data_IF_735268216678
#
_entry.id   IF_735268216678
#
_cell.length_a   1.000
_cell.length_b   1.000
_cell.length_c   1.000
_cell.angle_alpha   90.00
_cell.angle_beta   90.00
_cell.angle_gamma   90.00
#
_symmetry.space_group_name_H-M   'P 1'
#
loop_
_entity.id
_entity.type
_entity.pdbx_description
1 polymer ?
#
# COMPACT_ATOMS: atom_id res chain seq x y z
N UNK A 1 6.62 -17.96 -13.22
CA UNK A 1 7.64 -16.95 -14.32
C UNK A 1 8.59 -16.32 -13.13
N UNK A 2 9.30 -16.84 -12.45
CA UNK A 2 10.34 -16.07 -11.64
C UNK A 2 11.86 -15.99 -12.73
N UNK A 3 12.35 -14.56 -12.78
CA UNK A 3 13.68 -14.58 -13.72
C UNK A 3 14.90 -13.67 -12.92
N UNK A 4 15.79 -14.72 -13.02
CA UNK A 4 17.09 -13.85 -12.25
C UNK A 4 18.12 -13.28 -13.49
N UNK A 5 18.53 -11.98 -13.04
CA UNK A 5 18.96 -10.99 -13.93
C UNK A 5 20.60 -11.66 -14.30
N UNK A 6 21.15 -11.53 -15.28
CA UNK A 6 22.10 -12.04 -16.08
C UNK A 6 23.28 -10.48 -15.09
N UNK A 7 24.53 -10.62 -14.90
CA UNK A 7 25.42 -9.22 -14.56
C UNK A 7 24.93 -8.33 -15.43
N UNK A 8 25.22 -8.49 -16.91
CA UNK A 8 24.77 -7.78 -18.27
C UNK A 8 24.24 -6.75 -17.57
N UNK A 9 22.61 -7.38 -17.79
CA UNK A 9 21.30 -6.88 -17.40
C UNK A 9 21.35 -6.24 -16.16
N UNK A 10 21.50 -6.45 -15.19
CA UNK A 10 21.94 -5.38 -13.99
C UNK A 10 22.83 -4.48 -14.54
N UNK A 11 23.90 -4.71 -15.01
CA UNK A 11 24.99 -3.25 -15.19
C UNK A 11 24.21 -2.22 -16.64
N UNK A 12 23.01 -2.89 -17.35
CA UNK A 12 22.43 -2.51 -18.21
C UNK A 12 21.55 -1.81 -17.77
N UNK A 13 20.92 -2.25 -16.48
CA UNK A 13 20.12 -1.69 -15.88
C UNK A 13 20.26 -0.61 -14.93
N UNK A 14 21.46 -0.71 -14.91
CA UNK A 14 21.74 0.30 -13.83
C UNK A 14 22.08 1.45 -14.75
N UNK A 15 22.91 1.85 -15.79
CA UNK A 15 23.47 2.66 -16.94
C UNK A 15 21.86 3.75 -17.26
N UNK A 16 21.07 2.58 -17.24
CA UNK A 16 19.72 3.07 -17.84
C UNK A 16 18.96 3.76 -16.30
N UNK A 17 19.15 3.36 -15.43
CA UNK A 17 18.95 4.51 -14.29
C UNK A 17 19.58 5.56 -14.16
N UNK A 18 20.97 5.31 -14.49
CA UNK A 18 21.98 6.55 -14.00
C UNK A 18 21.81 7.82 -15.67
N UNK A 19 21.00 7.48 -16.53
CA UNK A 19 20.87 8.34 -17.63
C UNK A 19 19.29 8.98 -17.08
N UNK A 20 18.58 8.63 -17.04
CA UNK A 20 16.95 8.70 -16.43
C UNK A 20 17.72 9.88 -15.09
N UNK A 21 18.36 9.67 -14.44
CA UNK A 21 18.13 10.54 -13.50
C UNK A 21 19.52 11.90 -13.84
N UNK A 22 20.10 11.34 -14.72
CA UNK A 22 21.13 12.44 -14.95
C UNK A 22 20.38 14.20 -14.96
N UNK A 23 19.37 14.01 -15.33
CA UNK A 23 18.44 15.47 -15.36
C UNK A 23 17.25 15.12 -13.98
N UNK A 24 17.42 16.45 -13.18
CA UNK A 24 16.37 16.15 -12.28
C UNK A 24 15.36 17.08 -12.11
N UNK A 25 14.16 17.09 -11.55
CA UNK A 25 12.95 18.13 -11.55
C UNK A 25 13.29 19.76 -10.88
N UNK A 26 13.29 20.89 -10.92
CA UNK A 26 13.03 22.00 -10.83
C UNK A 26 13.08 21.97 -9.37
N UNK A 27 14.15 22.58 -7.96
CA UNK A 27 13.60 22.34 -6.24
C UNK A 27 12.08 22.74 -6.20
N UNK A 28 11.80 24.10 -7.31
CA UNK A 28 10.21 24.91 -6.48
C UNK A 28 9.03 23.55 -7.34
N UNK A 29 9.28 23.10 -8.63
CA UNK A 29 8.59 21.71 -8.87
C UNK A 29 8.52 20.65 -8.05
N UNK A 30 9.48 19.81 -7.35
CA UNK A 30 9.67 19.12 -6.41
C UNK A 30 8.79 19.70 -4.79
N UNK A 31 9.09 20.69 -4.91
CA UNK A 31 8.07 20.99 -3.44
C UNK A 31 6.71 21.47 -3.57
N UNK A 32 6.38 21.67 -4.69
CA UNK A 32 4.90 21.46 -5.69
C UNK A 32 4.93 19.91 -5.20
N UNK A 33 5.01 18.97 -6.04
CA UNK A 33 4.69 17.82 -6.06
C UNK A 33 4.72 17.36 -4.84
N UNK A 34 5.42 17.23 -3.54
CA UNK A 34 5.14 16.56 -2.66
C UNK A 34 3.60 17.72 -1.43
N UNK A 35 4.06 19.21 -1.84
CA UNK A 35 2.64 20.01 -0.95
C UNK A 35 1.12 19.50 -1.70
N UNK A 36 1.43 19.28 -2.81
CA UNK A 36 0.43 18.56 -3.86
C UNK A 36 0.25 17.52 -3.84
N UNK A 37 0.51 16.44 -3.23
CA UNK A 37 0.74 14.97 -3.24
C UNK A 37 -0.58 14.58 -3.13
N UNK A 38 -1.48 14.79 -2.42
CA UNK A 38 -2.99 14.62 -1.86
C UNK A 38 -4.13 14.44 -3.01
N UNK A 39 -3.60 16.37 -3.34
CA UNK A 39 -4.19 16.19 -5.14
C UNK A 39 -4.04 15.25 -6.01
N UNK A 40 -2.99 15.34 -6.34
CA UNK A 40 -2.66 14.13 -7.52
C UNK A 40 -3.19 13.13 -7.64
N UNK A 41 -3.42 12.28 -6.24
CA UNK A 41 -3.90 10.94 -5.76
C UNK A 41 -5.76 11.28 -5.84
N UNK A 42 -6.68 12.43 -4.85
CA UNK A 42 -7.37 12.81 -5.09
C UNK A 42 -7.71 12.83 -6.91
N UNK A 43 -7.35 12.93 -7.81
CA UNK A 43 -7.56 13.63 -9.34
C UNK A 43 -7.56 12.17 -10.12
N UNK A 44 -6.16 11.38 -9.85
CA UNK A 44 -6.41 10.23 -10.32
C UNK A 44 -7.50 9.12 -9.75
N UNK A 45 -8.01 8.78 -8.51
CA UNK A 45 -8.74 8.78 -8.53
C UNK A 45 -10.19 8.75 -8.79
N UNK A 46 -10.78 10.10 -8.77
CA UNK A 46 -11.68 10.67 -9.42
C UNK A 46 -11.62 10.62 -11.61
N UNK A 47 -10.64 10.41 -11.64
CA UNK A 47 -10.56 9.70 -13.31
C UNK A 47 -10.79 8.24 -13.66
N UNK A 48 -10.10 7.66 -12.64
CA UNK A 48 -9.99 5.94 -12.54
C UNK A 48 -11.09 5.16 -11.33
N UNK A 49 -11.60 5.57 -10.83
CA UNK A 49 -12.28 5.15 -9.90
C UNK A 49 -11.86 4.07 -9.38
N UNK A 50 -12.65 2.52 -8.81
CA UNK A 50 -12.51 1.61 -9.25
C UNK A 50 -11.71 0.87 -10.48
N UNK A 51 -11.60 1.27 -11.61
CA UNK A 51 -11.30 0.69 -12.68
C UNK A 51 -9.84 0.46 -13.10
N UNK A 52 -8.88 0.95 -12.58
CA UNK A 52 -7.59 1.19 -12.91
C UNK A 52 -6.74 0.09 -12.04
N UNK A 53 -6.84 -0.48 -11.27
CA UNK A 53 -6.49 -1.50 -10.61
C UNK A 53 -7.05 -2.56 -9.99
N UNK A 54 -6.87 -3.98 -10.51
CA UNK A 54 -7.38 -5.06 -10.32
C UNK A 54 -7.73 -5.65 -8.83
N UNK A 55 -8.13 -6.31 -8.02
CA UNK A 55 -8.38 -6.84 -6.99
C UNK A 55 -7.36 -7.60 -6.55
N UNK A 56 -6.73 -7.71 -5.33
CA UNK A 56 -5.24 -7.96 -4.96
C UNK A 56 -5.62 -9.40 -4.43
N UNK A 57 -6.50 -10.30 -4.84
CA UNK A 57 -6.70 -11.69 -4.40
C UNK A 57 -5.55 -12.51 -4.61
N UNK A 58 -4.26 -12.43 -5.52
CA UNK A 58 -3.28 -12.84 -4.35
C UNK A 58 -2.19 -12.57 -3.00
N UNK A 59 -3.20 -11.28 -2.27
CA UNK A 59 -2.42 -11.09 -1.07
C UNK A 59 -2.52 -12.56 0.09
N UNK A 60 -3.82 -12.90 -0.05
CA UNK A 60 -4.10 -13.78 0.81
C UNK A 60 -2.97 -15.35 0.82
N UNK A 61 -2.42 -15.51 -0.37
CA UNK A 61 -1.46 -16.48 -0.86
C UNK A 61 -0.45 -16.23 -0.37
N UNK A 62 0.26 -14.64 -0.35
CA UNK A 62 1.48 -14.28 -0.43
C UNK A 62 1.72 -13.90 1.45
N UNK A 63 0.54 -13.45 1.78
CA UNK A 63 0.50 -12.64 3.29
C UNK A 63 -0.44 -13.83 3.82
N UNK A 64 -0.45 -14.74 4.25
CA UNK A 64 -1.37 -15.78 4.97
C UNK A 64 -1.98 -14.72 6.51
N UNK A 65 -0.50 -14.60 6.83
CA UNK A 65 -0.64 -13.58 8.54
C UNK A 65 -1.72 -12.63 8.37
N UNK A 66 -2.37 -12.10 7.15
CA UNK A 66 -3.41 -11.26 7.41
C UNK A 66 -4.84 -11.79 7.91
N UNK A 67 -4.67 -13.00 8.23
CA UNK A 67 -5.63 -14.22 8.55
C UNK A 67 -5.50 -14.19 10.05
N UNK A 68 -6.72 -14.45 10.77
CA UNK A 68 -5.97 -15.04 12.18
C UNK A 68 -5.94 -16.74 12.17
N UNK A 69 -5.04 -17.10 12.83
CA UNK A 69 -4.52 -18.71 12.85
C UNK A 69 -5.78 -19.59 12.11
N UNK A 70 -7.16 -19.71 12.86
CA UNK A 70 -7.44 -20.60 12.26
C UNK A 70 -8.36 -20.80 11.59
N UNK A 71 -8.28 -19.79 10.70
CA UNK A 71 -8.94 -19.32 9.13
C UNK A 71 -7.95 -19.24 7.64
N UNK A 72 -6.31 -20.08 8.67
CA UNK A 72 -5.48 -20.01 7.23
C UNK A 72 -6.13 -21.42 6.60
N UNK A 73 -5.51 -21.01 4.98
CA UNK A 73 -6.10 -21.91 3.83
C UNK A 73 -5.21 -23.05 4.21
N UNK A 74 -5.61 -24.51 4.40
CA UNK A 74 -4.78 -25.57 4.89
C UNK A 74 -4.12 -26.04 3.56
N UNK A 75 -2.65 -25.73 3.22
CA UNK A 75 -1.86 -25.90 2.53
C UNK A 75 -2.00 -27.46 2.40
N UNK A 76 -2.53 -28.02 1.96
CA UNK A 76 -1.98 -29.67 1.46
C UNK A 76 -0.60 -29.57 0.98
N UNK A 77 0.29 -29.91 1.84
CA UNK A 77 1.37 -30.61 1.46
C UNK A 77 1.18 -31.83 0.31
N UNK A 78 2.15 -31.40 -0.80
CA UNK A 78 2.39 -32.03 -2.01
C UNK A 78 4.09 -31.57 -2.01
N UNK A 79 4.55 -32.29 -0.92
CA UNK A 79 5.92 -33.22 -1.45
C UNK A 79 5.84 -34.57 -1.75
N UNK A 80 5.24 -34.48 -3.22
CA UNK A 80 5.68 -36.17 -3.98
C UNK A 80 6.64 -35.88 -4.75
N UNK A 81 7.60 -36.41 -4.94
CA UNK A 81 8.71 -36.62 -6.42
C UNK A 81 8.45 -35.94 -7.65
N UNK A 82 9.28 -35.61 -8.24
CA UNK A 82 9.40 -35.06 -9.72
C UNK A 82 10.48 -36.36 -10.02
N UNK A 83 10.49 -37.58 -10.33
CA UNK A 83 10.94 -38.22 -10.70
C UNK A 83 10.45 -38.71 -12.29
N UNK A 84 10.77 -38.70 -13.16
CA UNK A 84 10.75 -38.71 -14.82
C UNK A 84 9.74 -38.39 -15.41
N UNK A 85 10.66 -37.39 -16.17
CA UNK A 85 10.04 -36.75 -17.72
C UNK A 85 10.34 -38.05 -18.94
N UNK A 86 9.55 -38.34 -19.46
CA UNK A 86 9.59 -38.40 -21.00
C UNK A 86 8.14 -38.82 -21.52
N UNK A 87 7.94 -37.95 -22.99
CA UNK A 87 7.20 -38.24 -23.79
C UNK A 87 5.64 -38.46 -23.97
N UNK A 88 4.75 -38.05 -25.01
CA UNK A 88 4.87 -37.32 -26.10
C UNK A 88 3.19 -36.85 -26.31
N UNK A 89 3.64 -35.92 -27.17
CA UNK A 89 2.50 -35.50 -28.49
C UNK A 89 0.70 -35.10 -28.54
N UNK A 90 0.46 -34.24 -29.17
CA UNK A 90 -0.53 -34.57 -29.93
C UNK A 90 -2.00 -34.33 -29.65
N UNK A 91 -3.03 -32.88 -30.33
CA UNK A 91 -3.84 -32.37 -30.60
C UNK A 91 -5.22 -32.84 -29.80
N UNK A 92 -6.38 -31.74 -29.77
CA UNK A 92 -6.97 -30.60 -30.79
C UNK A 92 -8.08 -30.81 -29.82
N UNK A 93 -8.88 -29.00 -30.37
CA UNK A 93 -10.26 -28.35 -30.30
C UNK A 93 -11.07 -28.43 -28.93
N UNK A 94 -11.94 -27.79 -29.01
CA UNK A 94 -12.79 -26.99 -29.02
C UNK A 94 -13.15 -25.58 -28.55
N UNK A 95 -13.41 -24.59 -28.68
CA UNK A 95 -13.57 -23.32 -29.47
C UNK A 95 -15.78 -23.01 -29.30
N UNK A 96 -15.12 -22.09 -28.58
CA UNK A 96 -16.83 -21.27 -28.78
C UNK A 96 -16.42 -20.09 -28.34
N UNK A 97 -16.05 -18.97 -28.90
CA UNK A 97 -16.82 -17.11 -29.51
C UNK A 97 -17.68 -16.67 -28.94
N UNK A 98 -17.17 -15.41 -28.82
CA UNK A 98 -17.97 -14.00 -28.04
C UNK A 98 -18.53 -13.30 -29.62
N UNK A 99 -19.38 -12.36 -29.37
CA UNK A 99 -19.72 -11.72 -30.69
C UNK A 99 -19.29 -9.95 -30.18
N UNK A 100 -18.64 -9.56 -31.16
CA UNK A 100 -18.49 -8.26 -31.58
C UNK A 100 -19.96 -7.89 -32.33
N UNK A 101 -20.29 -6.93 -32.48
CA UNK A 101 -19.78 -5.37 -32.94
C UNK A 101 -20.76 -4.44 -33.03
N UNK A 102 -21.35 -3.05 -33.29
CA UNK A 102 -19.84 -2.04 -33.55
C UNK A 102 -19.91 -0.34 -33.24
N UNK A 103 -19.51 0.17 -33.41
CA UNK A 103 -19.50 1.68 -33.82
C UNK A 103 -20.70 2.03 -34.31
N UNK A 104 -21.51 3.02 -33.78
CA UNK A 104 -21.65 4.45 -35.30
C UNK A 104 -21.75 5.63 -34.43
N UNK A 105 -21.27 6.38 -35.69
CA UNK A 105 -21.05 8.11 -35.63
C UNK A 105 -22.76 8.67 -35.45
N UNK A 106 -23.15 9.50 -34.63
CA UNK A 106 -23.87 10.59 -35.07
C UNK A 106 -23.50 11.97 -34.97
N UNK A 107 -23.82 13.43 -35.73
CA UNK A 107 -23.77 14.24 -35.98
C UNK A 107 -25.37 15.16 -35.63
N UNK A 108 -25.86 15.78 -34.98
CA UNK A 108 -26.20 17.59 -35.49
C UNK A 108 -27.20 18.04 -34.04
N UNK A 109 -26.58 19.03 -34.21
CA UNK A 109 -27.15 20.59 -33.92
C UNK A 109 -27.87 20.85 -32.67
N UNK A 110 -27.83 22.19 -32.27
CA UNK A 110 -28.03 23.26 -31.22
C UNK A 110 -29.35 23.28 -31.58
N UNK A 111 -30.52 23.52 -30.40
CA UNK A 111 -31.10 24.88 -30.26
C UNK A 111 -31.37 25.00 -28.76
N UNK A 112 -31.60 26.43 -28.57
CA UNK A 112 -31.71 26.79 -27.35
C UNK A 112 -33.41 26.86 -26.36
N UNK A 113 -33.03 27.11 -25.07
CA UNK A 113 -34.46 27.28 -24.62
C UNK A 113 -34.07 27.82 -22.94
N UNK A 114 -34.50 28.84 -22.70
CA UNK A 114 -34.20 29.38 -21.23
C UNK A 114 -35.56 29.08 -20.38
N UNK A 115 -34.85 28.72 -19.23
CA UNK A 115 -36.19 29.42 -17.51
C UNK A 115 -34.98 29.19 -16.67
N UNK A 116 -35.95 30.14 -15.80
CA UNK A 116 -35.34 30.96 -14.03
C UNK A 116 -35.48 29.99 -13.42
N UNK A 117 -34.86 30.03 -12.42
CA UNK A 117 -35.54 29.01 -10.81
C UNK A 117 -34.80 29.23 -9.74
N UNK A 118 -34.86 30.29 -9.19
CA UNK A 118 -34.19 30.59 -7.82
C UNK A 118 -34.08 29.76 -7.00
N UNK A 119 -33.32 29.44 -5.22
CA UNK A 119 -33.73 29.49 -4.53
C UNK A 119 -32.12 29.62 -4.02
N UNK A 120 -31.90 30.48 -2.50
CA UNK A 120 -30.74 30.68 -2.19
C UNK A 120 -31.42 30.05 -0.83
N UNK A 121 -29.97 29.82 0.03
CA UNK A 121 -30.07 29.26 1.49
C UNK A 121 -28.95 29.21 2.06
N UNK A 122 -28.65 30.40 2.39
CA UNK A 122 -27.10 30.46 3.86
C UNK A 122 -28.00 29.53 4.90
N UNK A 123 -26.63 28.21 5.53
CA UNK A 123 -26.79 28.52 6.71
C UNK A 123 -25.23 28.36 7.48
N UNK A 124 -24.75 29.47 7.86
CA UNK A 124 -23.69 29.36 8.57
C UNK A 124 -24.22 28.65 10.29
N UNK A 125 -22.98 28.22 10.26
CA UNK A 125 -23.05 27.45 11.89
C UNK A 125 -21.55 27.66 12.81
N UNK A 126 -21.61 28.97 13.52
CA UNK A 126 -20.30 29.37 13.94
C UNK A 126 -19.69 28.33 15.30
N UNK A 127 -18.59 28.23 15.40
CA UNK A 127 -17.67 28.21 16.49
C UNK A 127 -18.51 27.79 18.20
N UNK A 128 -17.83 26.46 18.41
CA UNK A 128 -18.10 26.79 19.98
C UNK A 128 -16.60 25.76 20.54
N UNK A 129 -15.74 26.42 21.29
CA UNK A 129 -14.87 26.63 22.20
C UNK A 129 -14.16 25.02 22.35
N UNK A 130 -12.73 25.44 22.28
CA UNK A 130 -11.88 24.41 22.85
C UNK A 130 -11.91 24.59 24.70
N UNK A 131 -12.01 23.56 25.06
CA UNK A 131 -11.89 23.06 26.79
C UNK A 131 -10.98 22.25 26.85
N UNK A 132 -10.06 22.53 28.06
CA UNK A 132 -8.66 21.77 28.64
C UNK A 132 -9.29 20.52 29.11
N UNK A 133 -8.69 19.40 28.68
CA UNK A 133 -9.07 18.18 29.45
C UNK A 133 -7.29 17.94 30.51
N UNK A 134 -7.62 17.98 31.32
CA UNK A 134 -6.44 17.16 32.31
C UNK A 134 -6.74 15.57 32.45
N UNK A 135 -5.28 14.91 32.15
CA UNK A 135 -5.27 13.49 32.38
C UNK A 135 -5.86 13.27 33.70
N UNK A 136 -7.12 12.45 33.38
CA UNK A 136 -7.90 11.66 34.38
C UNK A 136 -7.20 10.04 34.19
N UNK A 137 -7.48 9.04 34.47
CA UNK A 137 -7.34 7.19 34.63
C UNK A 137 -8.24 7.36 33.09
N UNK A 138 -7.83 6.54 31.92
CA UNK A 138 -7.94 5.87 30.94
C UNK A 138 -9.18 5.65 30.87
N UNK A 139 -10.53 6.05 30.50
CA UNK A 139 -11.68 5.74 30.28
C UNK A 139 -11.02 4.17 28.98
N UNK A 140 -11.72 3.46 29.07
CA UNK A 140 -11.40 2.28 28.22
C UNK A 140 -12.43 2.57 27.18
N UNK A 141 -11.87 3.77 26.08
CA UNK A 141 -12.91 3.89 25.00
C UNK A 141 -13.37 3.81 24.44
N UNK A 142 -14.61 3.58 24.00
CA UNK A 142 -15.29 2.79 22.52
C UNK A 142 -14.58 3.35 21.57
N UNK A 143 -13.65 2.59 21.01
CA UNK A 143 -13.23 2.68 19.61
C UNK A 143 -13.95 1.65 18.40
N UNK A 144 -13.89 1.92 17.20
CA UNK A 144 -14.36 1.34 16.21
C UNK A 144 -13.63 -0.25 16.26
N UNK A 145 -14.56 -1.36 16.63
CA UNK A 145 -13.57 -2.46 16.30
C UNK A 145 -13.13 -2.96 17.60
N UNK A 146 -13.24 -2.07 18.77
CA UNK A 146 -12.80 -2.50 20.19
C UNK A 146 -12.90 -3.63 20.58
N UNK A 147 -14.38 -4.62 20.29
CA UNK A 147 -14.56 -5.75 21.06
C UNK A 147 -13.52 -6.90 20.12
N UNK A 148 -13.47 -6.54 18.84
CA UNK A 148 -12.46 -7.33 17.76
C UNK A 148 -11.37 -7.88 18.57
N UNK A 149 -10.81 -8.92 18.13
CA UNK A 149 -9.69 -10.09 18.86
C UNK A 149 -8.59 -9.67 18.17
N UNK A 150 -9.21 -9.62 16.93
CA UNK A 150 -8.21 -9.96 15.71
C UNK A 150 -7.87 -8.51 14.66
N UNK A 151 -6.76 -7.26 14.95
CA UNK A 151 -6.98 -6.26 14.37
C UNK A 151 -6.33 -5.92 12.71
N UNK A 152 -6.49 -5.25 11.82
CA UNK A 152 -5.82 -5.68 10.70
C UNK A 152 -6.19 -3.86 10.28
N UNK A 153 -5.03 -3.13 9.98
CA UNK A 153 -5.12 -1.77 9.53
C UNK A 153 -4.17 -2.20 7.97
N UNK A 154 -5.35 -1.85 6.91
CA UNK A 154 -4.38 -0.97 5.46
C UNK A 154 -4.27 0.47 5.51
N UNK A 155 -3.07 0.44 4.94
CA UNK A 155 -2.13 1.53 4.99
C UNK A 155 -3.06 1.74 3.25
N UNK A 156 -2.96 3.12 3.04
CA UNK A 156 -3.28 3.40 1.76
C UNK A 156 -4.15 2.46 0.87
N UNK A 157 -5.51 2.29 1.15
CA UNK A 157 -6.35 1.47 0.92
C UNK A 157 -6.75 1.41 -0.67
N UNK A 158 -6.35 2.78 -1.55
CA UNK A 158 -7.16 3.17 -2.62
C UNK A 158 -8.51 3.13 -2.66
N UNK A 159 -9.32 2.44 -4.01
CA UNK A 159 -10.43 2.17 -4.38
C UNK A 159 -10.84 0.86 -3.69
N UNK A 160 -10.22 0.56 -2.54
CA UNK A 160 -10.83 -1.22 -1.84
C UNK A 160 -10.13 -2.02 -2.67
N UNK A 161 -9.25 -2.48 -3.56
CA UNK A 161 -8.88 -3.08 -4.29
C UNK A 161 -8.47 -4.75 -3.06
N UNK A 162 -7.70 -4.13 -2.25
CA UNK A 162 -7.33 -4.96 -0.85
C UNK A 162 -7.78 -5.59 -0.16
N UNK A 163 -8.74 -4.53 0.40
CA UNK A 163 -10.25 -3.90 1.45
C UNK A 163 -10.97 -5.27 1.56
N UNK A 164 -11.57 -5.39 -0.09
CA UNK A 164 -12.60 -6.07 0.09
C UNK A 164 -12.54 -7.56 -0.50
N UNK A 165 -11.35 -8.02 -0.84
CA UNK A 165 -10.84 -9.67 -0.94
C UNK A 165 -10.59 -10.13 0.44
N UNK A 166 -9.88 -8.84 1.40
CA UNK A 166 -9.72 -9.24 2.86
C UNK A 166 -11.03 -9.47 3.20
N UNK A 167 -12.18 -8.56 3.40
CA UNK A 167 -13.33 -8.34 4.22
C UNK A 167 -14.13 -9.65 3.72
N UNK A 168 -13.87 -10.25 2.58
CA UNK A 168 -14.84 -11.02 2.23
C UNK A 168 -14.44 -12.79 2.60
N UNK A 169 -13.11 -12.85 2.86
CA UNK A 169 -12.79 -13.58 3.70
C UNK A 169 -13.03 -13.79 5.25
N UNK A 170 -13.35 -12.44 5.76
CA UNK A 170 -12.92 -12.16 6.95
C UNK A 170 -14.73 -12.05 7.36
N UNK A 171 -15.38 -12.38 6.21
CA UNK A 171 -17.07 -12.54 6.73
C UNK A 171 -17.52 -13.94 7.77
N UNK A 172 -16.79 -15.06 7.95
CA UNK A 172 -17.32 -15.41 8.73
C UNK A 172 -16.19 -15.59 9.97
N UNK A 173 -16.01 -14.33 10.46
CA UNK A 173 -14.59 -13.89 11.53
C UNK A 173 -14.86 -12.57 12.01
N UNK A 174 -16.41 -12.14 13.06
CA UNK A 174 -16.57 -11.44 13.18
C UNK A 174 -15.91 -10.81 14.40
N UNK A 175 -15.40 -11.23 15.11
CA UNK A 175 -14.39 -11.18 16.01
C UNK A 175 -12.76 -10.28 15.19
N UNK A 176 -12.98 -9.72 14.13
CA UNK A 176 -11.60 -9.65 13.11
C UNK A 176 -12.79 -8.24 12.40
N UNK A 177 -11.56 -7.05 13.13
CA UNK A 177 -11.82 -5.85 12.33
C UNK A 177 -10.41 -5.29 11.47
N UNK A 178 -10.98 -4.39 10.37
CA UNK A 178 -10.30 -4.12 9.19
C UNK A 178 -10.42 -2.41 9.49
N UNK A 179 -9.45 -1.61 10.08
CA UNK A 179 -9.32 -0.55 9.64
C UNK A 179 -8.33 -0.13 8.09
N UNK A 180 -9.13 0.68 7.23
CA UNK A 180 -8.38 1.08 5.96
C UNK A 180 -8.47 2.37 5.77
N UNK A 181 -7.53 3.15 5.47
CA UNK A 181 -6.64 4.68 5.35
C UNK A 181 -6.03 4.65 3.71
N UNK A 182 -6.55 6.15 3.63
CA UNK A 182 -5.82 6.68 2.28
C UNK A 182 -6.03 8.55 2.83
N UNK A 183 -4.59 9.19 2.39
CA UNK A 183 -4.63 10.53 2.64
C UNK A 183 -5.52 10.86 1.62
N UNK A 184 -5.90 10.70 0.38
CA UNK A 184 -6.73 10.96 -0.55
C UNK A 184 -8.09 11.01 -0.32
N UNK A 185 -9.09 12.04 0.08
CA UNK A 185 -10.43 11.42 0.24
C UNK A 185 -11.75 11.09 -0.67
N UNK A 186 -11.24 11.25 -1.90
CA UNK A 186 -11.36 10.51 -3.06
C UNK A 186 -11.25 9.00 -3.18
N UNK A 187 -10.42 8.53 -2.24
CA UNK A 187 -10.43 7.10 -2.19
C UNK A 187 -11.00 6.16 -1.06
N UNK A 188 -11.29 6.81 0.10
CA UNK A 188 -11.97 6.35 1.41
C UNK A 188 -13.31 6.89 1.02
N UNK A 189 -14.16 7.50 -0.13
CA UNK A 189 -15.09 7.28 -0.28
C UNK A 189 -15.77 6.41 -1.45
N UNK A 190 -14.58 6.12 -1.97
CA UNK A 190 -15.07 5.12 -2.92
C UNK A 190 -14.83 3.62 -1.91
N UNK A 191 -14.54 3.39 -0.98
CA UNK A 191 -14.62 2.40 -0.21
C UNK A 191 -15.80 2.12 0.43
N UNK A 192 -15.90 3.37 0.59
CA UNK A 192 -17.19 3.64 1.71
C UNK A 192 -18.82 3.53 0.86
N UNK A 193 -18.37 4.07 -0.59
CA UNK A 193 -20.01 3.78 -1.01
C UNK A 193 -20.04 2.20 -1.90
N UNK A 194 -18.73 1.45 -1.51
CA UNK A 194 -18.96 0.11 -2.02
C UNK A 194 -20.11 -1.00 -1.78
N UNK A 195 -20.86 -1.83 -2.26
CA UNK A 195 -21.82 -2.26 -1.75
C UNK A 195 -21.22 -3.08 -1.04
N UNK A 196 -20.25 -3.80 -1.19
CA UNK A 196 -19.26 -4.79 0.04
C UNK A 196 -18.56 -3.97 0.99
N UNK A 197 -19.09 -2.93 1.45
CA UNK A 197 -18.50 -2.16 2.42
C UNK A 197 -19.55 -2.56 3.64
N UNK A 198 -18.72 -2.90 4.91
CA UNK A 198 -19.60 -3.17 5.86
C UNK A 198 -18.87 -2.49 7.37
N UNK A 199 -19.78 -1.92 7.72
CA UNK A 199 -19.24 -0.58 8.90
C UNK A 199 -19.05 -1.59 10.53
N UNK A 200 -19.33 -2.96 10.23
CA UNK A 200 -19.39 -3.82 11.89
C UNK A 200 -18.44 -3.82 11.59
N UNK A 201 -17.28 -4.49 10.48
CA UNK A 201 -15.84 -5.14 10.22
C UNK A 201 -15.21 -4.11 9.70
N UNK A 202 -15.57 -3.23 9.58
CA UNK A 202 -14.77 -2.46 8.60
C UNK A 202 -14.46 -0.72 8.70
N UNK A 203 -13.55 -0.05 9.12
CA UNK A 203 -13.53 1.41 9.21
C UNK A 203 -12.46 1.86 8.26
N UNK A 204 -13.11 3.04 7.40
CA UNK A 204 -12.84 3.43 6.44
C UNK A 204 -12.17 5.03 6.75
N UNK A 205 -11.02 5.65 7.04
CA UNK A 205 -10.95 6.70 7.47
C UNK A 205 -9.61 7.69 6.23
N UNK A 206 -10.26 9.17 6.49
CA UNK A 206 -8.40 9.96 5.40
C UNK A 206 -7.74 9.98 6.69
N UNK A 207 -6.62 9.68 6.63
CA UNK A 207 -5.58 10.13 7.35
C UNK A 207 -4.16 10.28 6.13
N UNK A 208 -3.39 10.69 6.12
CA UNK A 208 -2.04 11.03 6.08
C UNK A 208 -0.86 10.34 7.28
N UNK A 209 -0.65 9.55 6.66
CA UNK A 209 0.36 8.75 7.33
C UNK A 209 1.94 9.17 7.82
N UNK A 210 1.98 10.41 7.18
CA UNK A 210 3.35 11.16 7.06
C UNK A 210 3.07 12.53 8.06
N UNK A 211 1.91 12.74 8.46
CA UNK A 211 1.51 13.40 9.26
C UNK A 211 1.39 12.99 10.86
N UNK A 212 2.80 13.76 11.61
CA UNK A 212 2.91 13.18 13.00
C UNK A 212 1.89 13.79 14.22
N UNK A 213 0.96 14.41 13.75
CA UNK A 213 0.02 15.06 14.45
C UNK A 213 -1.37 14.68 14.22
N UNK A 214 -1.82 13.65 13.41
CA UNK A 214 -2.51 13.15 13.24
C UNK A 214 -3.06 11.83 14.07
N UNK A 215 -4.33 11.58 14.87
CA UNK A 215 -4.41 10.70 15.82
C UNK A 215 -5.44 9.64 14.63
N UNK A 216 -4.88 8.21 15.28
CA UNK A 216 -5.51 7.11 14.53
C UNK A 216 -6.88 6.89 15.21
N UNK A 217 -7.68 6.32 14.58
CA UNK A 217 -9.20 6.29 15.47
C UNK A 217 -9.43 5.24 16.18
N UNK A 218 -8.01 4.73 17.11
CA UNK A 218 -8.30 3.51 17.50
C UNK A 218 -6.41 3.93 18.31
N UNK A 219 -6.36 3.54 20.04
CA UNK A 219 -5.57 3.78 20.27
C UNK A 219 -4.05 2.40 19.51
N UNK A 220 -2.92 2.78 19.95
CA UNK A 220 -1.22 2.35 19.76
C UNK A 220 -1.25 0.99 20.59
N UNK A 221 -0.56 -0.08 20.02
CA UNK A 221 -0.66 -1.21 20.66
C UNK A 221 -1.53 -2.18 20.44
N UNK A 222 -2.42 -1.97 19.82
CA UNK A 222 -3.70 -2.89 19.11
C UNK A 222 -3.63 -3.69 18.11
N UNK A 223 -2.99 -3.51 17.23
CA UNK A 223 -2.64 -4.03 15.63
C UNK A 223 -2.31 -5.14 15.80
N UNK A 224 -2.79 -6.15 14.94
CA UNK A 224 -2.16 -7.44 14.72
C UNK A 224 -1.51 -7.70 13.23
N UNK A 225 -2.06 -6.66 12.13
CA UNK A 225 -1.64 -6.60 11.19
C UNK A 225 -1.53 -5.27 10.81
N UNK A 226 -0.68 -5.05 10.03
CA UNK A 226 0.15 -3.86 9.37
C UNK A 226 0.22 -4.32 7.81
N UNK A 227 -0.99 -3.84 6.43
CA UNK A 227 -0.27 -4.47 5.24
C UNK A 227 0.03 -2.44 4.77
N UNK A 228 1.28 -2.59 4.34
CA UNK A 228 1.64 -1.71 3.70
C UNK A 228 2.64 -2.25 2.14
N UNK A 229 1.51 -1.88 1.20
CA UNK A 229 1.24 -2.22 -0.25
C UNK A 229 0.97 -1.17 -1.09
N UNK A 230 2.26 -1.06 -1.63
CA UNK A 230 2.11 -0.04 -2.85
C UNK A 230 2.22 1.75 -2.34
N UNK A 231 2.14 1.84 -1.28
CA UNK A 231 1.92 2.87 -0.13
C UNK A 231 3.48 4.20 -0.25
N UNK A 232 4.65 2.90 0.36
CA UNK A 232 5.83 3.84 0.49
C UNK A 232 6.29 4.49 -0.63
N UNK A 233 6.42 4.21 -1.72
CA UNK A 233 6.94 4.68 -2.89
C UNK A 233 6.37 5.86 -3.65
N UNK A 234 4.95 6.31 -3.22
CA UNK A 234 4.89 7.45 -3.01
C UNK A 234 4.80 8.89 -2.28
N UNK A 235 5.71 8.32 -1.23
CA UNK A 235 6.24 8.95 -0.12
C UNK A 235 7.22 9.15 -0.43
N UNK A 236 7.79 10.66 0.48
CA UNK A 236 9.40 11.51 0.21
C UNK A 236 10.25 10.41 1.06
N UNK A 237 11.60 9.80 0.56
CA UNK A 237 12.34 9.12 1.21
C UNK A 237 12.70 9.33 2.77
N UNK A 238 12.46 10.94 3.00
CA UNK A 238 13.42 11.44 3.85
C UNK A 238 12.41 10.90 5.05
N UNK A 239 10.66 11.14 4.83
CA UNK A 239 9.05 10.96 5.60
C UNK A 239 9.02 9.33 6.03
N UNK A 240 9.82 8.18 4.89
CA UNK A 240 9.60 7.35 5.12
C UNK A 240 9.80 6.53 6.76
N UNK A 241 10.88 6.86 6.98
CA UNK A 241 11.56 6.40 8.52
C UNK A 241 10.48 6.53 9.77
N UNK A 242 10.24 8.20 9.42
CA UNK A 242 9.01 8.57 10.07
C UNK A 242 7.05 7.69 10.52
N UNK A 243 7.32 7.37 9.44
CA UNK A 243 5.90 6.83 9.14
C UNK A 243 6.50 4.93 9.58
N UNK A 244 7.48 4.47 9.06
CA UNK A 244 7.67 2.63 9.75
C UNK A 244 7.96 2.93 11.34
N UNK A 245 8.36 3.91 12.04
CA UNK A 245 8.91 4.31 13.00
C UNK A 245 7.32 4.59 13.98
N UNK A 246 6.69 4.61 13.52
CA UNK A 246 5.09 5.13 13.94
C UNK A 246 4.02 3.90 13.62
N UNK A 247 4.22 3.67 12.73
CA UNK A 247 3.44 1.82 12.33
C UNK A 247 3.79 1.01 13.29
N UNK A 248 5.22 1.05 13.81
CA UNK A 248 5.53 -0.44 14.31
C UNK A 248 5.15 0.36 15.72
N UNK A 249 4.89 1.87 16.12
CA UNK A 249 4.18 1.64 18.01
C UNK A 249 2.42 1.13 17.45
N UNK A 250 1.74 1.78 16.51
CA UNK A 250 0.17 0.19 16.28
C UNK A 250 0.51 -1.09 16.26
N UNK A 251 1.47 -1.46 15.99
CA UNK A 251 1.43 -3.14 16.34
C UNK A 251 1.60 -3.46 17.71
N UNK A 252 0.94 -4.72 18.25
CA UNK A 252 0.33 -5.16 19.60
C UNK A 252 2.49 -6.07 19.33
N UNK A 253 2.62 -6.57 21.00
CA UNK A 253 3.80 -7.10 21.04
C UNK A 253 3.79 -8.68 19.96
N UNK A 254 4.43 -8.87 18.93
CA UNK A 254 4.63 -10.25 18.25
C UNK A 254 3.44 -9.76 16.69
N UNK A 255 3.09 -8.88 16.52
CA UNK A 255 2.28 -8.18 15.57
C UNK A 255 3.06 -7.80 14.09
N UNK A 256 2.47 -8.23 13.42
CA UNK A 256 3.23 -8.11 11.74
C UNK A 256 2.94 -6.66 10.74
N UNK A 257 4.03 -6.45 10.26
CA UNK A 257 3.77 -5.51 9.43
C UNK A 257 4.29 -6.27 8.00
N UNK A 258 3.47 -6.41 6.94
CA UNK A 258 2.97 -7.10 6.05
C UNK A 258 3.33 -5.49 4.48
N UNK A 259 4.97 -5.38 4.02
CA UNK A 259 5.26 -5.23 2.99
C UNK A 259 5.42 -5.31 1.42
N UNK A 260 4.95 -4.70 0.83
CA UNK A 260 5.48 -5.20 -0.60
C UNK A 260 5.20 -3.58 -1.72
N UNK A 261 6.55 -3.80 -2.55
CA UNK A 261 6.62 -2.12 -3.11
C UNK A 261 7.71 -2.22 -4.19
N UNK A 262 7.38 -1.47 -4.97
CA UNK A 262 8.57 -1.59 -6.31
C UNK A 262 9.80 -1.68 -6.03
N UNK A 263 10.12 -2.57 -7.01
CA UNK A 263 12.08 -3.04 -6.59
C UNK A 263 12.80 -2.00 -7.72
N UNK A 264 13.84 -1.69 -7.01
CA UNK A 264 14.64 -1.57 -8.29
C UNK A 264 14.91 -2.15 -9.73
N UNK A 265 15.26 -1.56 -10.70
CA UNK A 265 15.12 -1.85 -11.77
C UNK A 265 13.82 -2.34 -12.84
N UNK A 266 12.81 -2.20 -11.61
CA UNK A 266 11.30 -2.56 -12.27
C UNK A 266 10.91 -1.71 -13.73
N UNK A 267 10.76 -2.60 -14.70
CA UNK A 267 10.68 -1.82 -15.93
C UNK A 267 9.74 -0.36 -16.24
N UNK A 268 9.28 0.05 -14.71
CA UNK A 268 8.62 1.03 -15.07
C UNK A 268 9.96 1.88 -14.42
N UNK A 269 10.09 2.22 -13.38
CA UNK A 269 11.41 2.88 -13.24
C UNK A 269 12.54 2.68 -14.69
N UNK A 270 12.78 1.88 -15.28
CA UNK A 270 13.87 1.85 -16.39
C UNK A 270 12.84 2.76 -18.06
N UNK A 271 12.00 3.04 -17.25
CA UNK A 271 11.05 3.81 -18.45
C UNK A 271 10.84 5.37 -18.57
N UNK A 272 11.36 5.74 -17.19
CA UNK A 272 11.24 7.39 -17.16
C UNK A 272 12.26 7.91 -17.82
N UNK A 273 11.79 8.96 -18.14
CA UNK A 273 12.87 9.72 -19.07
C UNK A 273 12.80 11.06 -18.20
N UNK A 274 14.75 11.62 -18.56
CA UNK A 274 14.80 12.41 -18.39
C UNK A 274 14.28 14.12 -17.63
N UNK A 275 14.05 14.57 -16.27
CA UNK A 275 13.30 15.43 -16.08
C UNK A 275 12.57 14.85 -15.40
N UNK A 276 12.05 13.66 -14.67
CA UNK A 276 10.92 13.21 -14.28
C UNK A 276 11.28 12.76 -12.92
N UNK A 277 12.97 12.85 -12.42
CA UNK A 277 14.00 11.88 -11.43
C UNK A 277 13.59 13.78 -10.14
N UNK A 278 13.10 12.95 -9.01
CA UNK A 278 12.41 14.00 -7.82
C UNK A 278 14.31 14.12 -7.08
N UNK A 279 14.75 12.58 -6.66
CA UNK A 279 15.68 12.39 -6.32
C UNK A 279 16.06 10.97 -6.20
N UNK A 280 17.53 10.57 -5.60
CA UNK A 280 17.73 9.40 -6.33
C UNK A 280 16.61 8.01 -6.22
N UNK A 281 16.45 7.25 -7.14
CA UNK A 281 15.46 6.33 -7.81
C UNK A 281 14.18 6.97 -6.95
N UNK A 282 13.65 8.66 -7.04
CA UNK A 282 12.43 8.63 -6.32
C UNK A 282 11.69 9.43 -7.58
N UNK A 283 10.70 9.32 -8.49
CA UNK A 283 10.14 9.75 -9.59
C UNK A 283 8.93 10.41 -10.09
N UNK A 284 8.99 11.38 -10.13
CA UNK A 284 7.40 11.66 -10.39
C UNK A 284 6.52 11.33 -12.39
N UNK A 285 5.67 10.49 -12.00
CA UNK A 285 4.64 9.98 -13.05
C UNK A 285 4.22 11.36 -13.86
N UNK A 286 3.44 11.13 -14.90
CA UNK A 286 3.03 12.39 -16.06
C UNK A 286 2.08 12.68 -15.23
N UNK A 287 0.65 11.92 -14.22
CA UNK A 287 -0.41 12.39 -13.66
C UNK A 287 0.35 13.41 -12.46
N UNK A 288 1.62 13.96 -11.94
CA UNK A 288 1.94 14.27 -10.90
C UNK A 288 2.04 12.97 -9.91
N UNK A 289 1.65 11.59 -9.48
CA UNK A 289 1.94 10.78 -8.38
C UNK A 289 3.54 10.41 -8.62
N UNK A 290 4.03 10.00 -7.86
CA UNK A 290 4.86 9.75 -7.37
C UNK A 290 5.46 8.09 -6.91
N UNK A 291 6.87 8.14 -7.11
CA UNK A 291 7.08 6.01 -7.16
C UNK A 291 8.77 6.41 -6.67
N UNK A 292 9.08 5.73 -5.52
CA UNK A 292 10.03 5.22 -5.41
C UNK A 292 10.58 3.72 -5.62
N UNK A 293 11.54 3.75 -5.93
CA UNK A 293 12.17 2.03 -6.19
C UNK A 293 12.77 1.78 -5.18
N UNK A 294 12.69 0.26 -4.72
CA UNK A 294 13.65 -0.39 -2.81
C UNK A 294 14.86 -0.95 -3.65
N UNK A 295 15.47 -1.10 -2.73
CA UNK A 295 16.08 -2.65 -2.59
C UNK A 295 16.28 -3.09 -1.37
N UNK A 296 16.26 -4.01 -1.18
CA UNK A 296 15.96 -5.32 -0.31
C UNK A 296 16.73 -4.79 1.09
N UNK A 297 18.02 -4.20 0.62
CA UNK A 297 18.70 -3.35 1.94
C UNK A 297 18.43 -2.14 2.54
N UNK A 298 17.35 -1.14 1.72
CA UNK A 298 16.76 -0.53 2.31
C UNK A 298 15.64 -0.63 2.85
N UNK A 299 14.82 -1.54 2.65
CA UNK A 299 13.86 -2.28 3.40
C UNK A 299 14.22 -2.71 4.78
N UNK A 300 15.40 -3.16 4.66
CA UNK A 300 15.45 -4.19 5.71
C UNK A 300 15.92 -2.93 6.70
N UNK A 301 17.41 -1.79 6.36
CA UNK A 301 17.62 -1.29 7.36
C UNK A 301 16.70 -0.35 8.32
N UNK A 302 15.43 0.08 7.18
CA UNK A 302 14.45 1.11 7.82
C UNK A 302 13.66 0.76 8.47
N UNK A 303 12.97 -0.94 8.46
CA UNK A 303 12.12 -1.62 9.26
C UNK A 303 13.15 -2.34 10.57
N UNK A 304 14.31 -2.55 10.37
CA UNK A 304 14.88 -2.57 11.52
C UNK A 304 15.05 -1.42 12.43
N UNK A 305 15.40 -0.33 11.90
CA UNK A 305 15.78 0.58 12.68
C UNK A 305 14.21 1.36 13.45
N UNK A 306 12.71 0.63 12.95
CA UNK A 306 11.43 0.80 13.92
C UNK A 306 11.53 -0.22 14.62
N UNK A 307 12.96 -1.15 15.06
CA UNK A 307 12.30 -1.72 16.30
C UNK A 307 11.85 -3.06 15.93
N UNK A 308 11.70 -3.34 14.29
CA UNK A 308 11.20 -5.02 13.86
C UNK A 308 12.46 -6.25 13.27
N UNK A 309 11.51 -7.26 13.84
CA UNK A 309 12.62 -8.20 13.40
C UNK A 309 12.23 -8.21 11.54
N UNK A 310 12.93 -9.22 10.91
CA UNK A 310 12.99 -9.00 9.56
C UNK A 310 12.21 -10.84 9.47
N UNK A 311 11.36 -11.25 9.25
CA UNK A 311 11.19 -12.64 9.24
C UNK A 311 11.59 -13.24 7.67
N UNK A 312 10.79 -12.21 6.36
CA UNK A 312 11.10 -12.52 5.14
C UNK A 312 11.53 -11.00 4.31
N UNK A 313 12.32 -11.09 3.99
CA UNK A 313 12.61 -9.68 2.65
C UNK A 313 13.20 -10.44 1.38
N UNK A 314 12.11 -10.46 0.12
CA UNK A 314 12.58 -11.10 -0.85
C UNK A 314 12.52 -10.00 -1.94
N UNK A 315 13.05 -10.61 -3.17
CA UNK A 315 13.05 -9.61 -4.25
C UNK A 315 12.38 -10.41 -4.96
N UNK A 316 11.28 -10.07 -5.25
CA UNK A 316 10.10 -10.96 -6.76
C UNK A 316 10.78 -10.48 -7.91
N UNK A 317 11.11 -11.16 -8.72
CA UNK A 317 11.35 -10.69 -10.19
C UNK A 317 10.68 -11.82 -10.89
N UNK A 318 9.48 -10.98 -12.35
CA UNK A 318 8.85 -11.56 -13.00
C UNK A 318 9.05 -11.50 -14.19
N UNK A 319 8.88 -12.28 -14.89
CA UNK A 319 8.76 -11.56 -16.44
C UNK A 319 7.01 -11.99 -16.80
N UNK A 320 6.58 -10.68 -17.11
CA UNK A 320 5.08 -11.04 -17.82
C UNK A 320 4.97 -10.62 -19.19
N UNK A 321 4.11 -11.55 -19.71
CA UNK A 321 4.13 -11.22 -21.33
C UNK A 321 2.41 -10.65 -21.36
N UNK A 322 2.88 -9.57 -22.26
CA UNK A 322 1.07 -9.06 -23.04
C UNK A 322 1.22 -9.58 -24.50
N UNK A 323 0.91 -10.37 -24.46
CA UNK A 323 0.77 -11.04 -25.66
C UNK A 323 0.08 -10.44 -26.63
N UNK A 324 -1.19 -9.72 -26.67
CA UNK A 324 -1.90 -8.85 -27.37
C UNK A 324 -1.12 -7.29 -27.81
N UNK A 325 -0.20 -7.03 -26.88
CA UNK A 325 1.16 -5.80 -27.59
C UNK A 325 2.35 -6.55 -27.74
N UNK A 326 2.24 -7.41 -27.79
CA UNK A 326 4.16 -8.31 -27.96
C UNK A 326 4.84 -7.60 -27.37
N UNK A 327 4.43 -7.24 -25.90
CA UNK A 327 5.31 -6.15 -24.73
C UNK A 327 5.77 -7.29 -23.74
N UNK A 328 6.84 -7.78 -23.57
CA UNK A 328 7.50 -8.40 -22.09
C UNK A 328 7.89 -7.55 -21.35
N UNK A 329 7.69 -7.55 -20.22
CA UNK A 329 7.62 -6.73 -19.00
C UNK A 329 8.42 -7.59 -17.68
N UNK A 330 9.83 -7.06 -17.88
CA UNK A 330 10.66 -7.49 -16.32
C UNK A 330 9.98 -6.74 -15.30
N UNK A 331 9.48 -7.08 -14.25
CA UNK A 331 8.63 -6.36 -13.24
C UNK A 331 9.69 -7.11 -12.18
N UNK A 332 9.83 -6.35 -10.85
CA UNK A 332 10.58 -6.40 -9.83
C UNK A 332 9.55 -5.57 -8.68
N UNK A 333 9.52 -6.40 -7.33
CA UNK A 333 9.16 -5.97 -5.84
C UNK A 333 10.00 -6.42 -5.06
N UNK A 334 9.57 -5.32 -3.89
CA UNK A 334 10.10 -6.05 -2.59
C UNK A 334 8.88 -6.65 -2.13
N UNK A 335 8.95 -7.55 -1.23
CA UNK A 335 8.40 -8.37 -0.65
C UNK A 335 8.98 -8.67 0.87
N UNK A 336 8.17 -8.05 1.46
CA UNK A 336 9.00 -8.36 2.99
C UNK A 336 7.93 -8.68 4.45
N UNK A 337 7.81 -9.10 5.49
CA UNK A 337 7.26 -9.97 6.40
C UNK A 337 7.88 -9.20 7.57
N UNK A 338 7.42 -8.40 8.32
CA UNK A 338 8.62 -7.40 9.75
C UNK A 338 7.35 -8.00 10.87
N UNK A 339 8.24 -8.50 11.74
CA UNK A 339 7.78 -8.87 12.96
C UNK A 339 8.11 -7.48 14.70
N UNK A 340 6.57 -7.48 15.08
CA UNK A 340 7.38 -6.62 16.18
C UNK A 340 7.62 -7.74 17.57
N UNK A 341 8.36 -7.10 17.98
CA UNK A 341 9.15 -8.30 19.25
C UNK A 341 8.31 -8.74 20.19
N UNK A 342 8.08 -10.12 20.95
CA UNK A 342 7.41 -10.09 21.52
C UNK A 342 7.46 -9.75 23.15
N UNK A 343 8.77 -9.60 23.30
CA UNK A 343 9.53 -8.81 24.65
C UNK A 343 9.66 -7.43 24.14
N UNK A 344 9.49 -6.36 24.59
CA UNK A 344 10.58 -4.99 25.10
C UNK A 344 11.83 -5.56 25.73
N UNK A 345 12.39 -5.58 25.13
CA UNK A 345 14.07 -5.71 25.52
C UNK A 345 14.04 -4.10 26.46
N UNK A 346 13.66 -4.66 27.75
CA UNK A 346 14.10 -3.59 28.56
C UNK A 346 16.08 -3.55 28.66
N UNK A 347 16.35 -2.73 27.38
CA UNK A 347 17.75 -2.39 27.61
C UNK A 347 17.97 -1.23 27.41
N UNK A 348 17.82 -0.92 28.41
CA UNK A 348 18.54 1.08 28.80
C UNK A 348 18.02 1.58 30.09
N UNK A 349 18.36 1.00 30.50
CA UNK A 349 18.78 1.33 32.73
C UNK A 349 19.87 0.95 33.10
N UNK A 350 21.26 0.50 32.97
CA UNK A 350 22.34 -0.11 33.80
C UNK A 350 23.37 0.24 32.98
N UNK A 351 23.34 1.68 32.46
CA UNK A 351 25.01 1.94 32.54
C UNK A 351 25.25 3.41 33.26
N UNK A 352 24.75 3.49 34.29
CA UNK A 352 25.18 4.35 35.66
C UNK A 352 25.27 3.29 36.89
N UNK A 353 26.53 2.76 37.36
CA UNK A 353 26.90 2.29 38.33
C UNK A 353 27.72 1.46 38.44
N UNK A 354 29.35 1.69 37.85
CA UNK A 354 30.12 1.15 38.35
C UNK A 354 31.74 2.19 38.18
N UNK A 355 31.67 3.58 38.67
CA UNK A 355 32.37 4.45 38.84
C UNK A 355 32.91 5.05 40.35
N UNK A 356 32.25 4.71 41.31
CA UNK A 356 32.57 4.85 42.27
C UNK A 356 32.74 3.97 43.18
N UNK A 357 33.74 3.30 42.92
CA UNK A 357 34.58 2.16 44.42
C UNK A 357 35.95 1.35 43.78
N UNK A 358 36.74 2.52 43.82
CA UNK A 358 38.37 2.29 44.05
C UNK A 358 38.99 3.44 45.35
N UNK A 359 39.37 3.26 46.34
CA UNK A 359 40.19 3.81 47.10
C UNK A 359 41.32 4.73 46.41
#
# INVERSE_FOLDING_TARGET
DHVQWSKEEEAAARKKVKENSAVRVLLEEQVKYEREASKYWDTFYKIHKNKFFKDRNWLLREFPEILPVDQKPEEKARESSWDHVKTSATNCFSRMHCPTVPDEKNHYEKSSGSSEGQSKTESDFSNLDSEKHKKGPMETGLFPGSNATFRILEVGCGAGNSVFPILNTLQNSPESFLYCCDFASGAVELVKSHSSYRATQCFAFVHDVCDDGLPYPFPDGILDVILLVFVLSSIHPDRMQGVINRLSKLLKPGGMLLFRDYGRYDKTQLRFKKGHCLSENFYVRGDGTRAYFFTKGEVHSMFCKASLDEKQNLVDRRLQVNRKKQVKMHRVWIQGKFQKPLHQTQNSSNMVSTLLSQD
#
